data_IF_005065346898
#
_entry.id   IF_005065346898
#
_cell.length_a   1.000
_cell.length_b   1.000
_cell.length_c   1.000
_cell.angle_alpha   90.00
_cell.angle_beta   90.00
_cell.angle_gamma   90.00
#
_symmetry.space_group_name_H-M   'P 1'
#
loop_
_entity.id
_entity.type
_entity.pdbx_description
1 polymer ?
#
# COMPACT_ATOMS: atom_id res chain seq x y z
N UNK A 1 -39.98 -8.76 38.68
CA UNK A 1 -39.43 -7.77 38.95
C UNK A 1 -38.23 -7.38 38.02
N UNK A 2 -38.45 -7.28 36.41
CA UNK A 2 -38.17 -5.67 36.27
C UNK A 2 -36.90 -5.12 36.20
N UNK A 3 -36.38 -4.48 34.94
CA UNK A 3 -36.75 -3.91 33.82
C UNK A 3 -35.36 -3.77 33.23
N UNK A 4 -34.82 -4.41 31.44
CA UNK A 4 -34.63 -3.61 30.71
C UNK A 4 -33.94 -2.43 30.42
N UNK A 5 -33.20 -2.50 29.25
CA UNK A 5 -32.17 -1.71 28.56
C UNK A 5 -31.29 -2.08 27.60
N UNK A 6 -32.41 -2.25 25.94
CA UNK A 6 -32.20 -2.59 24.67
C UNK A 6 -31.19 -1.52 24.09
N UNK A 7 -30.13 -1.57 23.00
CA UNK A 7 -29.63 -0.96 22.08
C UNK A 7 -28.93 0.35 22.12
N UNK A 8 -27.86 0.10 21.16
CA UNK A 8 -27.72 0.61 19.65
C UNK A 8 -26.32 0.80 19.41
N UNK A 9 -26.63 0.04 18.03
CA UNK A 9 -24.70 0.32 17.44
C UNK A 9 -24.49 1.70 16.87
N UNK A 10 -23.48 2.42 16.45
CA UNK A 10 -23.12 3.16 15.41
C UNK A 10 -21.67 3.13 14.36
N UNK A 11 -22.32 2.76 13.64
CA UNK A 11 -21.67 2.44 12.24
C UNK A 11 -20.80 4.22 12.21
N UNK A 12 -19.67 3.85 10.91
CA UNK A 12 -18.79 4.70 10.44
C UNK A 12 -19.55 5.56 9.57
N UNK A 13 -18.64 7.19 10.00
CA UNK A 13 -18.10 8.39 9.26
C UNK A 13 -18.29 9.14 8.85
N UNK A 14 -16.87 10.23 9.33
CA UNK A 14 -16.88 11.30 9.25
C UNK A 14 -16.24 11.98 7.82
N UNK A 15 -17.39 12.76 6.98
CA UNK A 15 -16.92 13.49 6.31
C UNK A 15 -17.53 15.12 6.35
N UNK A 16 -16.00 15.77 5.72
CA UNK A 16 -15.57 17.22 6.41
C UNK A 16 -16.85 17.91 5.27
N UNK A 17 -16.87 18.85 6.41
CA UNK A 17 -17.97 20.13 5.04
C UNK A 17 -17.27 20.58 3.78
N UNK A 18 -17.86 21.41 3.30
CA UNK A 18 -17.29 22.20 2.31
C UNK A 18 -18.57 23.23 1.53
N UNK A 19 -18.77 24.45 1.55
CA UNK A 19 -20.06 25.44 1.98
C UNK A 19 -20.51 25.69 0.39
N UNK A 20 -21.86 25.78 0.14
CA UNK A 20 -22.76 26.14 -0.57
C UNK A 20 -23.72 27.03 -0.57
N UNK A 21 -23.75 27.79 -1.24
CA UNK A 21 -25.27 28.88 -0.59
C UNK A 21 -26.58 28.55 -1.19
N UNK A 22 -27.42 29.04 -0.05
CA UNK A 22 -29.05 28.88 -0.90
C UNK A 22 -29.35 29.81 -1.31
N UNK A 23 -30.27 29.15 -2.37
CA UNK A 23 -31.53 29.95 -2.56
C UNK A 23 -32.83 29.19 -3.39
N UNK A 24 -33.75 29.26 -2.37
CA UNK A 24 -34.91 28.15 -1.87
C UNK A 24 -35.50 28.44 -3.62
N UNK A 25 -36.70 27.53 -3.87
CA UNK A 25 -37.79 27.69 -4.68
C UNK A 25 -38.49 26.39 -3.90
N UNK A 26 -39.91 26.08 -3.07
CA UNK A 26 -40.65 25.13 -2.97
C UNK A 26 -41.53 24.71 -4.61
N UNK A 27 -41.87 23.92 -4.96
CA UNK A 27 -42.86 22.74 -4.59
C UNK A 27 -43.72 23.08 -4.18
N UNK A 28 -45.10 23.13 -4.83
CA UNK A 28 -45.96 22.06 -5.18
C UNK A 28 -47.26 21.85 -4.60
N UNK A 29 -48.13 21.88 -5.73
CA UNK A 29 -49.23 20.55 -5.22
C UNK A 29 -50.61 20.91 -5.10
N UNK A 30 -51.65 20.48 -5.84
CA UNK A 30 -52.86 21.20 -5.97
C UNK A 30 -53.90 20.62 -4.74
N UNK A 31 -54.92 21.35 -4.86
CA UNK A 31 -56.11 20.67 -5.22
C UNK A 31 -57.26 21.21 -5.66
N UNK A 32 -58.73 20.98 -6.24
CA UNK A 32 -59.76 21.04 -6.15
C UNK A 32 -60.20 22.16 -5.61
N UNK A 33 -61.59 22.63 -6.46
CA UNK A 33 -63.03 23.02 -5.67
C UNK A 33 -64.23 23.73 -7.01
N UNK A 34 -64.86 22.86 -7.05
CA UNK A 34 -66.29 23.60 -7.80
C UNK A 34 -66.86 24.62 -7.65
N UNK A 35 -66.99 25.33 -8.55
CA UNK A 35 -68.58 26.60 -8.96
C UNK A 35 -69.25 27.06 -7.47
N UNK A 36 -69.35 28.10 -7.29
CA UNK A 36 -71.02 28.90 -7.40
C UNK A 36 -70.77 30.25 -8.46
N UNK A 37 -71.39 30.46 -8.44
CA UNK A 37 -72.04 31.70 -9.29
C UNK A 37 -72.71 32.99 -8.79
N UNK A 38 -72.34 34.44 -7.82
CA UNK A 38 -73.44 35.63 -7.64
C UNK A 38 -72.42 36.56 -8.19
N UNK A 39 -72.78 37.66 -8.90
CA UNK A 39 -72.40 38.84 -9.44
C UNK A 39 -72.18 40.08 -8.82
N UNK A 40 -71.58 40.37 -9.20
CA UNK A 40 -71.65 42.50 -9.04
C UNK A 40 -70.46 43.18 -9.93
N UNK A 41 -71.28 43.80 -11.22
CA UNK A 41 -70.42 44.82 -11.73
C UNK A 41 -69.72 45.81 -11.41
N UNK A 42 -68.66 46.30 -11.92
CA UNK A 42 -67.92 47.68 -12.15
C UNK A 42 -67.39 47.98 -13.24
N UNK A 43 -68.00 48.87 -14.21
CA UNK A 43 -67.63 48.97 -15.60
C UNK A 43 -66.07 49.45 -15.18
N UNK A 44 -65.25 49.16 -16.64
CA UNK A 44 -63.73 49.95 -17.28
C UNK A 44 -63.49 49.37 -17.77
N UNK A 45 -62.19 49.93 -18.97
CA UNK A 45 -62.49 49.81 -20.28
C UNK A 45 -62.06 48.85 -21.17
N UNK A 46 -62.71 48.52 -22.12
CA UNK A 46 -62.67 47.23 -23.06
C UNK A 46 -60.91 47.62 -23.71
N UNK A 47 -59.81 47.57 -23.94
CA UNK A 47 -58.78 47.27 -24.38
C UNK A 47 -58.89 45.79 -25.06
N UNK A 48 -59.01 45.98 -26.75
CA UNK A 48 -59.01 44.86 -27.26
C UNK A 48 -57.37 44.12 -27.07
N UNK A 49 -57.44 42.84 -26.79
CA UNK A 49 -56.14 42.44 -26.98
C UNK A 49 -55.84 42.29 -28.03
N UNK A 50 -53.72 42.63 -28.26
CA UNK A 50 -53.71 43.23 -29.84
C UNK A 50 -54.12 41.95 -30.74
N UNK A 51 -55.11 41.68 -31.93
CA UNK A 51 -55.23 40.35 -32.70
C UNK A 51 -53.85 39.64 -32.87
N UNK A 52 -54.06 38.54 -32.27
CA UNK A 52 -52.99 37.99 -33.17
C UNK A 52 -52.76 37.64 -34.47
N UNK A 53 -52.07 38.47 -35.16
CA UNK A 53 -51.45 38.72 -36.38
C UNK A 53 -51.39 37.16 -36.91
N UNK A 54 -52.29 36.96 -38.15
CA UNK A 54 -51.60 35.53 -38.99
C UNK A 54 -50.55 35.36 -39.58
N UNK A 55 -50.04 34.52 -38.92
CA UNK A 55 -48.28 34.12 -39.13
C UNK A 55 -47.61 34.69 -40.47
N UNK A 56 -47.26 35.83 -40.40
CA UNK A 56 -46.49 36.30 -41.82
C UNK A 56 -45.81 35.04 -42.04
N UNK A 57 -45.88 34.68 -43.44
CA UNK A 57 -44.66 34.00 -43.71
C UNK A 57 -43.20 33.92 -43.64
N UNK A 58 -42.97 35.11 -42.70
CA UNK A 58 -41.89 34.99 -42.42
C UNK A 58 -41.32 34.75 -41.46
N UNK A 59 -42.23 34.89 -40.35
CA UNK A 59 -42.13 34.33 -39.03
C UNK A 59 -42.14 32.54 -38.88
N UNK A 60 -43.04 32.26 -39.81
CA UNK A 60 -42.98 30.43 -40.37
C UNK A 60 -41.53 30.26 -40.53
N UNK A 61 -41.14 30.99 -41.61
CA UNK A 61 -40.04 30.70 -42.37
C UNK A 61 -38.60 30.66 -41.54
N UNK A 62 -39.07 31.72 -40.57
CA UNK A 62 -38.05 31.89 -39.24
C UNK A 62 -38.03 30.40 -37.98
N UNK A 63 -39.19 30.23 -37.74
CA UNK A 63 -39.32 29.20 -37.06
C UNK A 63 -38.94 27.50 -37.42
N UNK A 64 -39.13 27.87 -38.86
CA UNK A 64 -38.35 26.28 -39.46
C UNK A 64 -36.81 26.30 -39.64
N UNK A 65 -36.55 27.24 -39.80
CA UNK A 65 -34.98 27.54 -39.52
C UNK A 65 -34.75 27.22 -38.35
N UNK A 66 -34.91 27.88 -37.47
CA UNK A 66 -34.65 27.84 -35.88
C UNK A 66 -34.94 26.10 -35.63
N UNK A 67 -35.96 25.28 -36.19
CA UNK A 67 -36.55 24.00 -35.83
C UNK A 67 -35.39 23.23 -36.22
N UNK A 68 -34.73 23.33 -37.47
CA UNK A 68 -33.71 22.84 -38.77
C UNK A 68 -32.51 23.45 -38.10
N UNK A 69 -32.32 24.17 -36.98
CA UNK A 69 -30.67 24.49 -36.39
C UNK A 69 -30.57 23.59 -35.47
N UNK A 70 -32.08 23.55 -34.47
CA UNK A 70 -31.71 22.41 -33.15
C UNK A 70 -31.81 21.53 -33.62
N UNK A 71 -32.41 20.92 -34.61
CA UNK A 71 -32.49 19.02 -35.36
C UNK A 71 -31.06 18.99 -35.62
N UNK A 72 -30.23 20.16 -36.53
CA UNK A 72 -28.53 19.86 -36.90
C UNK A 72 -28.01 19.14 -35.16
N UNK A 73 -28.16 20.56 -34.66
CA UNK A 73 -27.71 20.90 -33.23
C UNK A 73 -27.35 19.49 -32.83
N UNK A 74 -28.79 18.67 -32.72
CA UNK A 74 -28.85 17.41 -32.01
C UNK A 74 -28.57 16.40 -32.01
N UNK A 75 -28.16 16.49 -33.59
CA UNK A 75 -27.84 15.41 -34.71
C UNK A 75 -26.10 15.46 -34.38
N UNK A 76 -25.57 16.68 -34.61
CA UNK A 76 -24.11 16.75 -34.03
C UNK A 76 -23.73 16.26 -32.66
N UNK A 77 -24.76 16.68 -31.70
CA UNK A 77 -24.63 16.60 -30.06
C UNK A 77 -24.53 15.10 -30.15
N UNK A 78 -25.47 14.16 -30.33
CA UNK A 78 -25.70 12.71 -30.44
C UNK A 78 -24.26 12.06 -31.14
N UNK A 79 -24.33 12.65 -32.27
CA UNK A 79 -22.92 11.87 -32.79
C UNK A 79 -21.74 12.17 -32.09
N UNK A 80 -21.53 13.12 -31.61
CA UNK A 80 -20.27 13.47 -30.85
C UNK A 80 -20.30 12.77 -29.73
N UNK A 81 -21.38 12.34 -28.66
CA UNK A 81 -21.69 11.82 -27.42
C UNK A 81 -21.45 10.44 -27.61
N UNK A 82 -22.11 9.46 -28.61
CA UNK A 82 -21.76 8.29 -29.28
C UNK A 82 -20.25 7.89 -29.04
N UNK A 83 -19.34 8.78 -29.94
CA UNK A 83 -17.87 8.42 -29.62
C UNK A 83 -17.32 8.59 -28.57
N UNK A 84 -17.91 9.11 -27.35
CA UNK A 84 -17.08 9.48 -26.57
C UNK A 84 -17.78 8.19 -25.50
N UNK A 85 -18.55 7.63 -26.04
CA UNK A 85 -19.01 6.16 -25.09
C UNK A 85 -18.89 5.04 -25.56
N UNK A 86 -18.76 4.93 -27.01
CA UNK A 86 -18.11 3.40 -27.81
C UNK A 86 -16.98 3.61 -28.01
N UNK A 87 -15.97 2.84 -27.40
CA UNK A 87 -14.68 2.31 -28.16
C UNK A 87 -13.61 2.46 -27.26
N UNK A 88 -13.33 2.17 -26.51
CA UNK A 88 -12.03 2.20 -25.53
C UNK A 88 -12.23 0.08 -24.97
N UNK A 89 -12.37 -0.52 -26.13
CA UNK A 89 -12.33 -1.97 -25.61
C UNK A 89 -10.61 -1.91 -25.25
N UNK A 90 -10.37 -2.36 -24.16
CA UNK A 90 -9.21 -2.73 -23.39
C UNK A 90 -9.01 -4.24 -22.49
N UNK A 91 -8.09 -4.68 -22.75
CA UNK A 91 -7.58 -5.38 -21.44
C UNK A 91 -6.74 -5.12 -20.79
N UNK A 92 -6.81 -5.49 -19.14
CA UNK A 92 -5.60 -5.58 -18.61
C UNK A 92 -4.92 -6.41 -17.96
N UNK A 93 -4.20 -6.60 -17.98
CA UNK A 93 -2.91 -7.65 -17.76
C UNK A 93 -2.12 -7.78 -16.71
N UNK A 94 -1.61 -8.54 -16.00
CA UNK A 94 -0.26 -8.50 -15.39
C UNK A 94 0.67 -9.50 -15.76
N UNK A 95 1.77 -8.77 -15.68
CA UNK A 95 2.76 -9.77 -15.71
C UNK A 95 3.65 -9.92 -14.57
N UNK A 96 4.28 -11.09 -14.18
CA UNK A 96 4.38 -11.75 -13.15
C UNK A 96 6.47 -11.60 -14.10
N UNK A 97 7.37 -11.00 -12.84
CA UNK A 97 8.46 -11.74 -13.25
C UNK A 97 8.95 -11.92 -11.62
N UNK A 98 10.36 -13.07 -11.27
CA UNK A 98 10.51 -13.78 -10.06
C UNK A 98 11.73 -14.14 -10.41
N UNK A 99 12.76 -13.92 -9.49
CA UNK A 99 14.43 -13.97 -9.59
C UNK A 99 14.21 -14.47 -8.53
N UNK A 100 15.24 -15.92 -8.36
CA UNK A 100 15.83 -16.44 -7.19
C UNK A 100 17.55 -15.94 -7.07
N UNK A 101 17.78 -14.91 -6.13
CA UNK A 101 19.11 -14.36 -5.52
C UNK A 101 19.51 -15.15 -4.32
N UNK A 102 20.99 -15.35 -4.29
CA UNK A 102 21.56 -15.18 -2.69
C UNK A 102 21.78 -14.01 -2.38
N UNK A 103 21.71 -13.76 -1.14
CA UNK A 103 21.77 -12.23 0.03
C UNK A 103 23.50 -12.20 -0.20
N UNK A 104 23.61 -10.50 -0.44
CA UNK A 104 25.21 -10.41 -0.25
C UNK A 104 25.28 -9.45 0.80
N UNK A 105 24.54 -9.28 1.81
CA UNK A 105 25.30 -8.79 3.12
C UNK A 105 24.15 -9.51 4.09
N UNK A 106 25.10 -9.89 5.32
CA UNK A 106 24.95 -10.80 6.87
C UNK A 106 25.04 -9.75 7.83
N UNK A 107 23.75 -9.22 8.23
CA UNK A 107 23.63 -8.65 10.10
C UNK A 107 23.55 -9.94 10.75
N UNK A 108 24.84 -10.26 11.67
CA UNK A 108 24.39 -11.17 12.96
C UNK A 108 24.37 -10.29 14.04
N UNK A 109 23.35 -10.37 15.35
CA UNK A 109 23.29 -9.84 16.21
C UNK A 109 23.89 -11.12 17.47
N UNK A 110 25.00 -10.55 18.04
CA UNK A 110 25.34 -11.52 19.07
C UNK A 110 24.84 -10.89 20.33
N UNK A 111 23.66 -11.05 20.81
CA UNK A 111 23.02 -10.54 21.88
C UNK A 111 23.49 -11.54 23.50
N UNK A 112 23.94 -10.46 24.50
CA UNK A 112 24.82 -11.63 25.60
C UNK A 112 24.40 -10.43 26.64
N UNK A 113 23.60 -11.25 27.65
CA UNK A 113 23.50 -10.67 28.86
C UNK A 113 24.01 -11.29 29.96
N UNK A 114 24.50 -10.36 30.82
CA UNK A 114 24.84 -11.30 32.18
C UNK A 114 24.32 -10.92 33.50
N UNK A 115 24.10 -11.25 34.34
CA UNK A 115 23.64 -10.89 35.47
C UNK A 115 24.20 -11.19 36.78
N UNK A 116 24.09 -10.48 37.60
CA UNK A 116 24.54 -10.29 39.42
C UNK A 116 24.40 -9.29 40.12
N UNK A 117 24.93 -9.85 41.40
CA UNK A 117 25.33 -8.51 42.38
C UNK A 117 25.58 -7.96 42.97
N UNK A 118 26.98 -8.18 42.29
CA UNK A 118 28.47 -7.06 41.93
C UNK A 118 28.38 -6.31 40.45
N UNK A 119 27.98 -5.50 40.62
CA UNK A 119 28.47 -4.61 39.38
C UNK A 119 29.82 -4.54 38.74
N UNK A 120 30.78 -4.62 40.00
CA UNK A 120 32.50 -4.72 39.33
C UNK A 120 32.46 -6.21 38.64
N UNK A 121 31.92 -7.16 38.94
CA UNK A 121 32.27 -8.71 38.49
C UNK A 121 31.40 -8.65 37.25
N UNK A 122 29.68 -8.31 37.25
CA UNK A 122 29.02 -8.42 36.08
C UNK A 122 29.69 -7.69 34.47
N UNK A 123 30.42 -6.16 34.78
CA UNK A 123 30.88 -5.72 33.72
C UNK A 123 31.94 -6.55 33.76
N UNK A 124 33.42 -6.62 34.35
CA UNK A 124 34.20 -7.59 34.14
C UNK A 124 34.10 -8.59 33.10
N UNK A 125 32.95 -9.70 33.55
CA UNK A 125 32.39 -10.77 32.82
C UNK A 125 31.72 -10.27 31.35
N UNK A 126 31.21 -9.58 31.31
CA UNK A 126 30.53 -9.09 29.78
C UNK A 126 31.63 -8.56 28.65
N UNK A 127 32.64 -7.83 29.35
CA UNK A 127 33.84 -7.52 28.76
C UNK A 127 34.95 -9.30 28.18
N UNK A 128 34.78 -10.23 29.47
CA UNK A 128 35.38 -11.28 28.96
C UNK A 128 34.99 -12.16 28.01
N UNK A 129 33.25 -11.76 28.00
CA UNK A 129 32.84 -12.69 27.09
C UNK A 129 32.45 -11.77 25.68
N UNK A 130 32.66 -10.39 25.49
CA UNK A 130 32.84 -9.68 24.29
C UNK A 130 33.88 -10.35 23.58
N UNK A 131 35.25 -10.53 24.49
CA UNK A 131 35.98 -10.37 24.00
C UNK A 131 36.79 -11.78 23.69
N UNK A 132 36.13 -12.78 23.77
CA UNK A 132 35.54 -14.19 23.48
C UNK A 132 34.66 -14.43 21.92
N UNK A 133 33.98 -13.18 21.78
CA UNK A 133 33.04 -13.26 20.79
C UNK A 133 34.02 -12.60 19.68
N UNK A 134 34.53 -11.76 20.02
CA UNK A 134 35.52 -11.19 19.56
C UNK A 134 36.73 -11.90 18.86
N UNK A 135 37.46 -12.62 19.52
CA UNK A 135 38.28 -14.09 19.46
C UNK A 135 37.99 -14.74 17.85
N UNK A 136 36.68 -15.53 18.24
CA UNK A 136 35.79 -15.99 17.86
C UNK A 136 35.63 -16.10 16.33
N UNK A 137 34.82 -14.39 16.21
CA UNK A 137 35.10 -13.49 14.82
C UNK A 137 36.18 -13.46 14.01
N UNK A 138 37.12 -13.00 14.87
CA UNK A 138 38.28 -12.70 13.81
C UNK A 138 38.78 -14.43 14.08
N UNK A 139 38.69 -15.46 14.82
CA UNK A 139 39.54 -16.91 13.84
C UNK A 139 38.51 -17.49 13.24
N UNK A 140 37.58 -16.64 12.58
CA UNK A 140 36.71 -17.26 11.41
C UNK A 140 37.10 -16.22 10.48
N UNK A 141 37.78 -15.51 10.17
CA UNK A 141 38.23 -14.37 9.47
C UNK A 141 37.58 -13.20 9.22
N UNK A 142 36.96 -12.55 9.95
CA UNK A 142 36.40 -11.70 9.92
C UNK A 142 36.60 -10.60 10.59
N UNK A 143 37.40 -9.39 9.79
CA UNK A 143 38.23 -8.17 10.60
C UNK A 143 37.28 -7.28 11.36
N UNK A 144 37.96 -6.30 12.47
CA UNK A 144 37.50 -5.40 13.46
C UNK A 144 36.89 -4.73 13.00
N UNK A 145 36.63 -4.38 11.50
CA UNK A 145 35.97 -3.27 11.18
C UNK A 145 34.61 -3.51 11.00
N UNK A 146 34.54 -4.95 10.17
CA UNK A 146 32.75 -5.70 10.10
C UNK A 146 32.48 -5.94 11.44
N UNK A 147 32.80 -5.77 12.51
CA UNK A 147 32.53 -5.96 13.96
C UNK A 147 32.13 -4.71 14.84
N UNK A 148 30.68 -4.45 15.22
CA UNK A 148 30.43 -3.64 15.79
C UNK A 148 29.98 -3.99 16.93
N UNK A 149 30.46 -3.29 18.56
CA UNK A 149 29.75 -3.59 19.48
C UNK A 149 29.15 -2.49 19.62
N UNK A 150 27.89 -2.55 20.54
CA UNK A 150 27.04 -1.82 20.80
C UNK A 150 27.35 -1.05 22.02
N UNK A 151 27.23 -0.47 22.81
CA UNK A 151 27.06 0.08 24.35
C UNK A 151 26.52 -0.33 25.14
N UNK A 152 26.97 -1.06 25.96
CA UNK A 152 26.74 -1.92 27.31
C UNK A 152 25.53 -1.16 28.21
N UNK A 153 24.22 -1.88 28.17
CA UNK A 153 22.82 -1.54 29.53
C UNK A 153 22.73 -1.79 30.57
N UNK A 154 22.84 -0.66 31.33
CA UNK A 154 22.87 -1.70 32.74
C UNK A 154 21.28 -1.51 32.90
N UNK A 155 20.75 -2.70 33.78
CA UNK A 155 19.32 -2.49 33.92
C UNK A 155 19.84 -2.92 35.45
N UNK A 156 19.06 -1.79 36.49
CA UNK A 156 18.73 -2.24 37.99
C UNK A 156 17.92 -3.10 38.63
N UNK A 157 17.81 -4.43 38.43
CA UNK A 157 16.14 -4.90 38.80
C UNK A 157 15.47 -4.70 40.10
N UNK A 158 16.36 -4.45 40.87
CA UNK A 158 15.60 -3.83 42.10
C UNK A 158 15.04 -2.76 42.54
N UNK A 159 15.16 -1.26 41.46
CA UNK A 159 14.78 -0.44 41.61
C UNK A 159 13.32 0.16 41.19
N UNK A 160 12.83 -1.86 40.44
CA UNK A 160 11.74 -1.41 40.16
C UNK A 160 10.68 -2.81 40.43
N UNK A 161 11.16 -3.05 41.53
CA UNK A 161 10.31 -4.48 41.98
C UNK A 161 10.15 -4.53 44.13
N UNK A 162 9.23 -4.57 43.85
CA UNK A 162 8.26 -4.19 45.57
C UNK A 162 8.62 -5.46 46.11
N UNK A 163 8.57 -5.79 47.46
CA UNK A 163 8.36 -6.82 48.33
C UNK A 163 9.26 -8.30 48.01
N UNK A 164 8.19 -9.17 48.57
CA UNK A 164 9.00 -10.58 48.58
C UNK A 164 9.39 -11.36 46.72
N UNK A 165 8.78 -10.29 45.88
CA UNK A 165 9.07 -10.50 44.32
C UNK A 165 10.47 -10.44 43.53
N UNK A 166 11.51 -9.87 44.09
CA UNK A 166 12.88 -9.80 44.23
C UNK A 166 13.54 -10.62 43.46
N UNK A 167 13.92 -10.29 41.67
CA UNK A 167 14.61 -10.86 41.05
C UNK A 167 15.93 -11.83 41.89
N UNK A 168 16.69 -12.62 41.74
CA UNK A 168 18.01 -13.12 42.12
C UNK A 168 19.11 -12.05 41.68
N UNK A 169 19.07 -11.47 40.79
CA UNK A 169 19.74 -11.06 40.35
C UNK A 169 20.00 -9.12 40.57
N UNK A 170 20.42 -8.82 40.90
CA UNK A 170 20.53 -6.89 41.13
C UNK A 170 20.40 -6.32 40.15
N UNK A 171 21.75 -6.66 39.33
CA UNK A 171 22.00 -6.00 38.49
C UNK A 171 22.33 -6.86 36.94
N UNK A 172 21.78 -6.51 35.95
CA UNK A 172 21.75 -6.91 34.64
C UNK A 172 22.91 -6.09 33.21
N UNK A 173 23.67 -6.67 32.95
CA UNK A 173 24.20 -5.84 31.59
C UNK A 173 23.90 -6.68 30.71
N UNK A 174 23.52 -5.85 29.30
CA UNK A 174 23.66 -6.25 28.57
C UNK A 174 24.40 -5.27 27.40
N UNK A 175 24.78 -5.78 26.08
CA UNK A 175 25.25 -5.49 25.18
C UNK A 175 24.97 -6.76 23.94
N UNK A 176 25.26 -5.80 22.85
CA UNK A 176 25.42 -6.82 21.48
C UNK A 176 26.31 -6.53 20.44
N UNK A 177 27.04 -7.87 20.22
CA UNK A 177 28.20 -7.83 19.13
C UNK A 177 27.85 -7.96 18.15
N UNK A 178 27.30 -6.87 16.92
CA UNK A 178 26.77 -7.23 15.84
C UNK A 178 28.26 -7.25 14.74
N UNK A 179 28.16 -8.54 13.76
CA UNK A 179 28.89 -9.17 12.31
C UNK A 179 28.16 -8.50 11.28
N UNK A 180 28.59 -7.68 10.74
CA UNK A 180 28.25 -7.15 9.48
C UNK A 180 28.94 -7.05 7.82
N UNK A 181 29.03 -8.25 7.17
CA UNK A 181 29.57 -8.84 6.66
C UNK A 181 28.62 -8.83 4.87
N UNK A 182 29.83 -8.52 3.76
CA UNK A 182 29.21 -9.48 2.69
C UNK A 182 29.87 -10.71 2.47
N UNK A 183 30.62 -11.22 3.18
CA UNK A 183 31.11 -12.62 2.93
C UNK A 183 29.64 -13.68 3.78
N UNK A 184 29.00 -13.93 3.06
CA UNK A 184 27.73 -14.55 3.04
C UNK A 184 28.03 -15.85 3.42
N UNK A 185 28.83 -16.62 2.90
CA UNK A 185 29.54 -17.79 2.69
C UNK A 185 30.11 -18.53 4.25
N UNK A 186 30.98 -17.85 4.14
CA UNK A 186 31.92 -17.59 5.54
C UNK A 186 31.25 -17.44 6.89
N UNK A 187 30.23 -16.24 6.83
CA UNK A 187 29.34 -16.07 7.90
C UNK A 187 28.16 -17.44 8.16
N UNK A 188 27.50 -18.23 6.96
CA UNK A 188 27.43 -19.24 7.64
C UNK A 188 27.92 -19.90 8.24
N UNK A 189 29.33 -20.19 7.52
CA UNK A 189 30.05 -21.53 8.00
C UNK A 189 30.43 -21.16 9.25
N UNK A 190 30.78 -19.74 10.33
CA UNK A 190 30.40 -19.37 11.10
C UNK A 190 30.08 -19.72 12.50
N UNK A 191 28.73 -19.60 11.65
CA UNK A 191 27.05 -19.86 11.88
C UNK A 191 27.18 -21.81 12.39
N UNK A 192 27.25 -22.13 11.55
CA UNK A 192 27.59 -23.84 11.46
C UNK A 192 28.27 -23.59 13.27
N UNK A 193 29.30 -23.23 13.65
CA UNK A 193 30.32 -23.15 14.23
C UNK A 193 30.22 -22.21 15.62
N UNK A 194 28.98 -21.54 15.92
CA UNK A 194 28.40 -21.09 16.58
C UNK A 194 28.31 -21.40 18.12
N UNK A 195 28.13 -22.90 18.14
CA UNK A 195 27.86 -23.67 19.19
C UNK A 195 30.01 -23.97 20.86
N UNK A 196 30.98 -23.10 19.55
CA UNK A 196 32.21 -23.02 19.93
C UNK A 196 32.03 -22.04 20.84
N UNK A 197 31.25 -21.07 20.91
CA UNK A 197 31.24 -19.87 21.64
C UNK A 197 30.39 -20.07 23.12
N UNK A 198 29.52 -20.78 23.00
CA UNK A 198 28.61 -21.25 23.91
C UNK A 198 29.28 -22.27 24.66
N UNK A 199 30.07 -23.15 24.18
CA UNK A 199 31.28 -24.10 24.97
C UNK A 199 32.34 -22.99 25.72
N UNK A 200 32.58 -21.64 24.90
CA UNK A 200 33.60 -20.95 26.16
C UNK A 200 32.50 -20.24 26.80
N UNK A 201 31.98 -20.74 27.48
CA UNK A 201 30.82 -19.72 28.37
C UNK A 201 29.97 -18.62 28.71
N UNK A 202 30.29 -18.51 26.78
CA UNK A 202 29.09 -17.47 26.28
C UNK A 202 28.10 -17.61 25.78
N UNK A 203 26.44 -17.56 26.97
CA UNK A 203 25.02 -17.46 26.49
C UNK A 203 25.24 -16.48 25.92
N UNK A 204 24.59 -16.76 24.55
CA UNK A 204 24.00 -16.03 23.29
C UNK A 204 22.62 -16.14 23.60
N UNK A 205 21.69 -15.35 23.65
CA UNK A 205 20.34 -14.94 23.99
C UNK A 205 19.84 -15.35 22.23
N UNK A 206 19.05 -16.06 21.84
CA UNK A 206 18.27 -16.39 20.70
C UNK A 206 17.33 -16.41 20.40
N UNK A 207 16.73 -16.23 21.40
CA UNK A 207 15.07 -15.90 21.77
C UNK A 207 14.01 -14.93 21.40
N UNK A 208 14.81 -13.36 21.37
CA UNK A 208 14.45 -12.05 20.96
C UNK A 208 14.84 -11.69 19.30
N UNK A 209 14.37 -12.97 18.61
CA UNK A 209 15.24 -12.38 17.03
C UNK A 209 16.25 -12.60 16.55
N UNK A 210 17.11 -12.97 17.98
CA UNK A 210 18.87 -12.53 17.41
C UNK A 210 19.54 -13.65 16.43
N UNK A 211 18.39 -14.03 15.58
CA UNK A 211 19.12 -14.71 14.48
C UNK A 211 20.13 -13.68 13.10
N UNK A 212 20.63 -14.54 12.78
CA UNK A 212 21.37 -13.47 11.35
C UNK A 212 20.48 -13.22 9.90
N UNK A 213 20.50 -12.05 10.46
CA UNK A 213 19.23 -11.33 9.20
C UNK A 213 20.23 -11.51 7.74
N UNK A 214 19.69 -12.00 6.64
CA UNK A 214 20.16 -12.24 5.16
C UNK A 214 19.19 -10.90 4.27
N UNK A 215 19.94 -9.68 3.71
CA UNK A 215 20.08 -8.45 2.87
C UNK A 215 20.25 -8.95 1.58
N UNK A 216 19.98 -8.24 0.87
CA UNK A 216 19.56 -8.34 -0.37
C UNK A 216 19.95 -6.79 -1.43
N UNK A 217 21.07 -6.38 -1.18
CA UNK A 217 21.56 -4.66 -1.54
C UNK A 217 21.32 -5.00 -2.61
N UNK A 218 21.92 -5.67 -3.53
CA UNK A 218 22.32 -5.16 -5.43
C UNK A 218 21.15 -5.29 -6.02
N UNK A 219 20.05 -4.58 -5.43
CA UNK A 219 18.46 -4.93 -6.32
C UNK A 219 18.39 -3.92 -7.28
N UNK A 220 19.10 -2.68 -7.54
CA UNK A 220 19.50 -2.26 -8.83
C UNK A 220 19.95 -2.86 -10.02
N UNK A 221 20.72 -3.96 -9.61
CA UNK A 221 21.68 -5.06 -10.55
C UNK A 221 20.57 -5.35 -11.44
N UNK A 222 19.56 -6.10 -10.73
CA UNK A 222 19.13 -7.40 -11.36
C UNK A 222 17.19 -5.92 -12.00
N UNK A 223 17.29 -4.89 -11.54
CA UNK A 223 15.91 -4.19 -11.68
C UNK A 223 15.53 -4.26 -13.50
N UNK A 224 16.68 -3.54 -14.17
CA UNK A 224 16.47 -3.69 -15.39
C UNK A 224 15.46 -4.90 -16.24
N UNK A 225 16.17 -6.15 -15.71
CA UNK A 225 15.88 -7.21 -16.54
C UNK A 225 14.40 -7.68 -15.66
N UNK A 226 14.65 -7.64 -14.38
CA UNK A 226 13.51 -8.29 -13.76
C UNK A 226 11.81 -7.34 -14.79
N UNK A 227 12.31 -5.95 -14.86
CA UNK A 227 11.05 -5.63 -15.16
C UNK A 227 10.78 -5.50 -16.63
N UNK A 228 11.93 -5.68 -17.21
CA UNK A 228 11.92 -6.14 -18.97
C UNK A 228 11.28 -7.38 -19.34
N UNK A 229 11.50 -8.50 -18.30
CA UNK A 229 10.77 -9.91 -17.95
C UNK A 229 9.37 -10.16 -17.96
N UNK A 230 8.86 -8.83 -16.96
CA UNK A 230 7.24 -8.80 -16.13
C UNK A 230 6.97 -7.89 -17.40
N UNK A 231 7.41 -7.01 -17.88
CA UNK A 231 6.66 -6.56 -19.00
C UNK A 231 6.52 -7.62 -20.03
N UNK A 232 7.50 -8.32 -20.43
CA UNK A 232 6.96 -9.27 -21.95
C UNK A 232 6.23 -10.15 -21.78
N UNK A 233 5.68 -10.93 -20.03
CA UNK A 233 5.32 -11.92 -19.29
C UNK A 233 3.65 -11.05 -19.83
N UNK A 234 3.74 -9.66 -19.17
CA UNK A 234 2.12 -8.93 -19.52
C UNK A 234 1.85 -8.93 -20.75
N UNK A 235 3.07 -8.77 -22.10
CA UNK A 235 2.40 -8.65 -23.35
C UNK A 235 1.77 -9.97 -23.97
N UNK A 236 2.65 -11.22 -23.72
CA UNK A 236 2.56 -12.80 -23.90
C UNK A 236 0.63 -13.32 -23.74
N UNK A 237 0.77 -12.35 -22.53
CA UNK A 237 -0.53 -12.82 -21.13
C UNK A 237 -2.01 -11.84 -22.36
N UNK A 238 -1.29 -10.64 -22.80
CA UNK A 238 -2.31 -9.83 -23.01
C UNK A 238 -2.51 -10.53 -25.16
N UNK A 239 -1.50 -11.01 -25.49
CA UNK A 239 -2.16 -11.29 -26.84
C UNK A 239 -2.48 -12.71 -26.89
N UNK A 240 -2.15 -13.29 -25.59
CA UNK A 240 -3.13 -14.97 -25.44
C UNK A 240 -4.88 -14.30 -25.31
N UNK A 241 -5.09 -13.53 -24.68
CA UNK A 241 -5.98 -13.07 -24.20
C UNK A 241 -7.12 -12.77 -25.46
N UNK A 242 -6.19 -11.75 -26.18
CA UNK A 242 -6.95 -11.29 -27.43
C UNK A 242 -7.14 -12.63 -28.32
N UNK A 243 -6.24 -13.17 -28.49
CA UNK A 243 -6.94 -14.37 -29.93
C UNK A 243 -7.14 -15.04 -29.27
N UNK A 244 -7.76 -15.58 -27.67
CA UNK A 244 -8.55 -15.94 -27.27
C UNK A 244 -10.17 -15.22 -27.33
N UNK A 245 -10.18 -14.59 -27.76
CA UNK A 245 -11.13 -13.36 -27.48
C UNK A 245 -11.63 -12.95 -29.49
N UNK A 246 -11.06 -13.47 -30.42
CA UNK A 246 -10.76 -13.13 -31.21
C UNK A 246 -10.30 -11.56 -31.90
N UNK A 247 -9.92 -10.95 -31.11
CA UNK A 247 -9.19 -9.52 -31.20
C UNK A 247 -7.77 -9.49 -31.75
N UNK A 248 -6.95 -8.60 -31.49
CA UNK A 248 -6.01 -8.23 -32.25
C UNK A 248 -5.87 -7.22 -31.44
N UNK A 249 -4.08 -7.01 -30.03
CA UNK A 249 -3.94 -6.17 -29.23
C UNK A 249 -3.69 -4.68 -30.39
N UNK A 250 -3.44 -3.92 -29.52
CA UNK A 250 -3.42 -2.68 -30.01
C UNK A 250 -2.48 -1.90 -29.20
N UNK A 251 -2.53 -0.29 -29.08
CA UNK A 251 -1.17 0.20 -28.31
C UNK A 251 -1.44 0.09 -26.86
N UNK A 252 -0.19 0.30 -26.03
CA UNK A 252 -0.94 0.94 -24.32
C UNK A 252 -1.30 1.77 -24.41
N UNK A 253 -2.59 1.13 -23.66
CA UNK A 253 -3.18 2.45 -22.96
C UNK A 253 -2.99 3.16 -21.80
N UNK A 254 -2.20 2.18 -20.80
CA UNK A 254 -1.84 2.29 -19.48
C UNK A 254 -0.52 1.39 -19.06
N UNK A 255 0.52 2.11 -18.27
CA UNK A 255 1.23 1.28 -17.67
C UNK A 255 1.65 1.08 -16.74
N UNK A 256 1.23 0.46 -15.48
CA UNK A 256 1.56 0.31 -14.18
C UNK A 256 2.59 -0.49 -13.41
N UNK A 257 3.96 -0.02 -13.11
CA UNK A 257 5.30 -0.87 -12.35
C UNK A 257 4.77 -1.21 -10.69
N UNK A 258 4.23 -1.89 -10.47
CA UNK A 258 4.04 -2.27 -9.22
C UNK A 258 5.41 -2.50 -8.44
N UNK A 259 5.06 -2.56 -6.77
CA UNK A 259 6.55 -3.01 -5.77
C UNK A 259 7.24 -3.82 -5.64
N UNK A 260 8.40 -3.64 -6.04
CA UNK A 260 9.24 -4.78 -6.07
C UNK A 260 9.30 -5.64 -4.35
N UNK A 261 9.28 -6.92 -4.45
CA UNK A 261 9.01 -7.44 -2.85
C UNK A 261 10.01 -8.20 -3.28
N UNK A 262 11.17 -8.26 -2.13
CA UNK A 262 12.07 -9.31 -1.41
C UNK A 262 11.25 -9.93 -0.49
N UNK A 263 11.76 -11.16 -0.49
CA UNK A 263 11.11 -12.20 0.46
C UNK A 263 12.20 -13.35 0.56
N UNK A 264 12.42 -14.44 1.86
CA UNK A 264 13.12 -15.85 1.92
C UNK A 264 12.39 -16.29 0.89
N UNK A 265 12.89 -17.08 -0.21
CA UNK A 265 12.60 -18.29 -0.69
C UNK A 265 12.03 -19.47 0.26
N UNK A 266 12.15 -19.78 1.74
CA UNK A 266 11.60 -20.99 2.31
C UNK A 266 12.85 -20.43 3.68
N UNK A 267 12.04 -21.13 4.96
CA UNK A 267 12.58 -21.04 6.22
C UNK A 267 13.97 -21.72 6.84
N UNK A 268 14.33 -22.34 5.98
CA UNK A 268 15.63 -23.18 6.10
C UNK A 268 16.69 -22.32 4.92
N UNK A 269 16.34 -21.51 4.55
CA UNK A 269 17.45 -21.13 3.60
C UNK A 269 17.02 -19.54 3.42
N UNK A 270 17.00 -18.76 4.89
CA UNK A 270 17.05 -17.23 4.65
C UNK A 270 18.24 -16.31 3.66
N UNK A 271 19.19 -17.03 3.70
CA UNK A 271 20.39 -16.63 2.72
C UNK A 271 19.82 -16.45 1.20
N UNK A 272 18.46 -17.42 0.84
CA UNK A 272 17.98 -17.05 -0.38
C UNK A 272 16.78 -16.71 -0.68
N UNK A 273 17.26 -15.81 -1.80
CA UNK A 273 15.78 -14.58 -1.27
C UNK A 273 14.91 -14.49 -2.58
N UNK A 274 13.78 -14.11 -2.66
CA UNK A 274 12.99 -14.36 -4.10
C UNK A 274 12.58 -12.64 -4.35
N UNK A 275 13.19 -12.17 -5.10
CA UNK A 275 13.01 -11.36 -6.08
C UNK A 275 11.81 -10.91 -6.90
N UNK A 276 10.85 -10.30 -6.20
CA UNK A 276 9.60 -10.26 -7.44
C UNK A 276 8.83 -9.09 -7.79
N UNK A 277 8.32 -8.80 -9.01
CA UNK A 277 7.81 -7.52 -9.44
C UNK A 277 6.08 -7.93 -10.35
N UNK A 278 5.35 -7.32 -9.82
CA UNK A 278 4.29 -7.57 -10.94
C UNK A 278 3.60 -6.05 -11.99
N UNK A 279 4.14 -6.09 -13.46
CA UNK A 279 3.78 -4.86 -13.81
C UNK A 279 2.39 -5.22 -14.67
N UNK A 280 1.28 -4.10 -14.27
CA UNK A 280 -0.05 -4.37 -14.89
C UNK A 280 0.01 -3.25 -16.09
N UNK A 281 -0.51 -3.92 -17.02
CA UNK A 281 -0.59 -3.12 -18.47
C UNK A 281 -1.64 -3.23 -19.32
N UNK A 282 -2.34 -2.26 -19.74
CA UNK A 282 -3.32 -2.14 -20.32
C UNK A 282 -3.09 -1.86 -21.57
N UNK A 283 -3.80 -2.45 -22.28
CA UNK A 283 -3.73 -2.63 -24.25
C UNK A 283 -5.24 -2.46 -24.54
N UNK A 284 -4.91 -1.73 -25.80
CA UNK A 284 -6.22 -1.22 -26.58
C UNK A 284 -6.71 -3.05 -27.23
N UNK A 285 -7.80 -2.95 -27.51
CA UNK A 285 -7.95 -4.53 -28.60
C UNK A 285 -8.66 -4.12 -29.78
N UNK A 286 -8.25 -4.37 -30.81
CA UNK A 286 -8.87 -3.80 -32.17
C UNK A 286 -9.57 -5.55 -32.64
N UNK A 287 -10.48 -5.36 -33.22
CA UNK A 287 -11.45 -6.28 -34.31
C UNK A 287 -10.17 -6.59 -35.73
#
# INVERSE_FOLDING_TARGET
MAAVGTAESVDRHGVIAERQRRSRHCGGGGRAFKSHACGLGWDTPSTRPPMAQPPNFRTVAAALLVALGLIGAGWFASKGMTGLRTGDRFVTVKGLAERTVDADLVVWPLSQTVGGDNLAAVQAQLDANTATIRAFLAGAGFPDDEVVVSPPRLEDRWAYSWGDSRPPERYRYSNTVTLRTGRVAEAMEALRRSGQMVAGGVMLNTDEGGGPQFEFTRLNDIKPELIAEATANARASAEQFANDSGARIGGIRSANQGVISISDRDRGSPHVKTVRVVSTVEYFLKD
#
